data_IF_419267462003
#
_entry.id   IF_419267462003
#
_cell.length_a   1.000
_cell.length_b   1.000
_cell.length_c   1.000
_cell.angle_alpha   90.00
_cell.angle_beta   90.00
_cell.angle_gamma   90.00
#
_symmetry.space_group_name_H-M   'P 1'
#
loop_
_entity.id
_entity.type
_entity.pdbx_description
1 polymer ?
#
# COMPACT_ATOMS: atom_id res chain seq x y z
N UNK A 1 25.25 2.52 17.84
CA UNK A 1 24.04 2.90 16.89
C UNK A 1 24.43 3.79 15.64
N UNK A 2 24.18 3.28 14.76
CA UNK A 2 24.68 3.88 13.73
C UNK A 2 24.29 4.93 13.12
N UNK A 3 24.31 5.95 13.16
CA UNK A 3 23.40 7.43 12.92
C UNK A 3 23.67 7.78 11.50
N UNK A 4 22.55 8.00 11.13
CA UNK A 4 22.48 8.34 9.46
C UNK A 4 22.78 9.99 9.61
N UNK A 5 23.65 10.77 9.79
CA UNK A 5 24.09 11.87 8.89
C UNK A 5 23.61 12.54 7.53
N UNK A 6 23.19 13.67 8.21
CA UNK A 6 22.40 14.34 6.78
C UNK A 6 23.21 15.50 6.74
N UNK A 7 24.36 16.04 5.60
CA UNK A 7 24.88 17.28 5.33
C UNK A 7 24.35 18.51 4.69
N UNK A 8 24.03 19.59 5.18
CA UNK A 8 23.39 20.45 3.60
C UNK A 8 24.26 21.31 3.60
N UNK A 9 24.33 21.55 2.65
CA UNK A 9 25.54 22.52 2.31
C UNK A 9 24.29 23.93 1.54
N UNK A 10 25.04 25.34 2.08
CA UNK A 10 24.25 26.33 1.62
C UNK A 10 24.49 26.32 -0.19
N UNK A 11 23.28 26.56 -1.17
CA UNK A 11 23.45 26.63 -2.58
C UNK A 11 23.68 28.09 -2.68
N UNK A 12 24.76 28.43 -3.25
CA UNK A 12 25.02 30.20 -3.82
C UNK A 12 24.02 30.03 -4.93
N UNK A 13 23.50 29.52 -5.66
CA UNK A 13 22.48 29.57 -7.09
C UNK A 13 21.46 28.29 -7.22
N UNK A 14 20.22 28.32 -7.11
CA UNK A 14 19.22 27.19 -7.32
C UNK A 14 18.97 27.56 -8.31
N UNK A 15 19.41 26.69 -9.32
CA UNK A 15 18.84 26.47 -10.95
C UNK A 15 17.49 26.33 -11.16
N UNK A 16 16.89 26.66 -11.73
CA UNK A 16 14.95 26.34 -12.08
C UNK A 16 15.55 24.86 -13.00
N UNK A 17 14.56 23.40 -12.66
CA UNK A 17 14.61 22.35 -13.26
C UNK A 17 13.53 22.23 -13.86
N UNK A 18 13.59 22.07 -15.03
CA UNK A 18 12.08 21.39 -15.82
C UNK A 18 12.39 19.87 -15.79
N UNK A 19 10.75 19.69 -14.95
CA UNK A 19 11.08 18.29 -14.43
C UNK A 19 9.41 17.68 -14.63
N UNK A 20 9.35 16.40 -15.41
CA UNK A 20 7.91 15.48 -15.54
C UNK A 20 7.56 15.02 -14.07
N UNK A 21 6.67 15.38 -13.31
CA UNK A 21 6.64 14.76 -12.11
C UNK A 21 5.99 13.45 -12.27
N UNK A 22 6.57 11.87 -11.98
CA UNK A 22 6.16 10.72 -12.30
C UNK A 22 5.17 10.86 -11.56
N UNK A 23 3.71 10.13 -11.64
CA UNK A 23 2.18 8.89 -10.92
C UNK A 23 2.73 8.95 -9.24
N UNK A 24 1.87 9.41 -8.52
CA UNK A 24 2.51 9.09 -7.00
C UNK A 24 1.43 7.47 -6.84
N UNK A 25 2.38 6.68 -6.01
CA UNK A 25 2.21 5.53 -5.66
C UNK A 25 1.09 5.52 -5.08
N UNK A 26 1.25 6.27 -3.72
CA UNK A 26 -0.31 5.74 -2.75
C UNK A 26 -1.13 6.62 -3.46
N UNK A 27 -1.70 7.82 -4.68
CA UNK A 27 -2.45 8.19 -5.16
C UNK A 27 -2.95 6.72 -6.08
N UNK A 28 -1.91 6.17 -6.75
CA UNK A 28 -2.28 4.88 -7.79
C UNK A 28 -2.61 3.95 -6.71
N UNK A 29 -2.42 3.72 -5.69
CA UNK A 29 -2.85 2.50 -4.96
C UNK A 29 -4.50 2.13 -4.61
N UNK A 30 -5.22 3.25 -4.81
CA UNK A 30 -6.40 3.15 -5.22
C UNK A 30 -6.90 2.50 -6.35
N UNK A 31 -6.75 2.96 -7.29
CA UNK A 31 -6.45 1.96 -8.48
C UNK A 31 -6.55 0.41 -8.70
N UNK A 32 -4.43 0.07 -7.86
CA UNK A 32 -4.66 -0.78 -7.74
C UNK A 32 -5.27 -1.61 -6.78
N UNK A 33 -5.97 -1.33 -5.98
CA UNK A 33 -6.92 -2.26 -4.91
C UNK A 33 -8.05 -2.62 -5.50
N UNK A 34 -8.50 -1.32 -6.32
CA UNK A 34 -10.02 -1.46 -6.94
C UNK A 34 -9.99 -2.80 -7.86
N UNK A 35 -8.71 -3.02 -8.84
CA UNK A 35 -8.50 -3.63 -9.96
C UNK A 35 -8.05 -5.09 -9.43
N UNK A 36 -7.32 -5.15 -7.92
CA UNK A 36 -6.94 -6.76 -7.40
C UNK A 36 -8.52 -6.90 -7.14
N UNK A 37 -9.26 -6.56 -6.64
CA UNK A 37 -10.74 -6.78 -6.01
C UNK A 37 -11.30 -7.59 -6.90
N UNK A 38 -11.87 -6.42 -8.02
CA UNK A 38 -12.32 -6.74 -9.22
C UNK A 38 -12.05 -8.07 -10.11
N UNK A 39 -12.79 -8.94 -9.93
CA UNK A 39 -12.62 -10.23 -11.15
C UNK A 39 -12.44 -9.84 -12.76
N UNK A 40 -11.53 -10.36 -13.49
CA UNK A 40 -11.56 -10.28 -15.04
C UNK A 40 -11.29 -9.09 -15.56
N UNK A 41 -10.09 -8.47 -14.43
CA UNK A 41 -10.28 -7.02 -14.07
C UNK A 41 -8.76 -6.79 -14.57
N UNK A 42 -8.03 -5.69 -15.79
CA UNK A 42 -6.84 -5.40 -15.67
C UNK A 42 -6.27 -3.63 -15.96
N UNK A 43 -5.48 -3.28 -15.25
CA UNK A 43 -4.95 -1.91 -15.35
C UNK A 43 -3.28 -1.84 -15.74
N UNK A 44 -3.37 -0.90 -16.43
CA UNK A 44 -2.02 -0.22 -16.64
C UNK A 44 -1.63 1.50 -16.01
N UNK A 45 -0.75 1.24 -15.19
CA UNK A 45 -0.27 2.76 -14.77
C UNK A 45 0.58 3.38 -15.44
N UNK A 46 0.71 4.37 -15.89
CA UNK A 46 1.90 4.77 -16.54
C UNK A 46 3.14 5.21 -15.68
N UNK A 47 4.68 5.58 -15.58
CA UNK A 47 5.12 6.32 -15.11
C UNK A 47 5.06 6.52 -13.68
N UNK A 48 4.94 5.66 -13.01
CA UNK A 48 4.84 5.51 -11.14
C UNK A 48 5.90 5.37 -11.04
N UNK A 49 6.11 6.55 -9.92
CA UNK A 49 7.33 6.36 -8.59
C UNK A 49 7.28 4.80 -8.31
N UNK A 50 8.63 4.03 -8.53
CA UNK A 50 8.44 2.89 -7.86
C UNK A 50 10.15 2.67 -6.89
N UNK A 51 9.94 4.03 -6.06
CA UNK A 51 11.24 4.17 -5.07
C UNK A 51 10.95 2.41 -4.25
N UNK A 52 11.86 1.85 -3.62
CA UNK A 52 12.12 0.97 -3.41
C UNK A 52 11.53 1.03 -1.48
N UNK A 53 11.42 2.32 -0.91
CA UNK A 53 11.33 3.25 0.54
C UNK A 53 9.67 3.20 0.16
N UNK A 54 9.01 3.08 -1.20
CA UNK A 54 7.72 3.62 -1.32
C UNK A 54 6.71 2.45 -1.74
N UNK A 55 7.36 1.73 -2.18
CA UNK A 55 6.46 0.14 -2.56
C UNK A 55 6.18 -0.62 -2.14
N UNK A 56 5.81 -0.77 -0.47
CA UNK A 56 5.32 -1.86 0.10
C UNK A 56 4.10 -2.19 0.21
N UNK A 57 3.13 -1.58 -0.16
CA UNK A 57 1.75 -2.22 -1.05
C UNK A 57 2.04 -2.82 -2.03
N UNK A 58 2.86 -2.57 -2.85
CA UNK A 58 3.02 -3.48 -4.02
C UNK A 58 3.59 -5.29 -3.75
N UNK A 59 4.74 -4.75 -2.51
CA UNK A 59 5.10 -6.43 -1.77
C UNK A 59 4.35 -6.76 -0.91
N UNK A 60 3.93 -5.93 -0.21
CA UNK A 60 2.49 -6.66 0.22
C UNK A 60 1.26 -7.26 -0.60
N UNK A 61 0.70 -6.83 -1.60
CA UNK A 61 -0.22 -7.48 -2.46
C UNK A 61 0.29 -8.95 -3.25
N UNK A 62 1.56 -8.66 -3.98
CA UNK A 62 1.57 -9.73 -4.25
C UNK A 62 1.96 -10.76 -3.40
N UNK A 63 2.26 -10.78 -2.09
CA UNK A 63 2.25 -11.47 -1.16
C UNK A 63 0.84 -12.42 -1.12
N UNK A 64 -0.13 -11.40 -1.24
CA UNK A 64 -1.47 -11.89 -1.04
C UNK A 64 -2.15 -12.33 -2.46
N UNK A 65 -1.28 -12.41 -3.23
CA UNK A 65 -1.85 -13.21 -4.64
C UNK A 65 -1.66 -12.41 -5.69
N UNK A 66 -1.91 -11.17 -5.42
CA UNK A 66 -2.13 -9.91 -6.07
C UNK A 66 -1.24 -10.05 -8.04
N UNK A 67 -1.45 -10.57 -8.98
CA UNK A 67 -0.74 -10.12 -10.07
C UNK A 67 -0.39 -8.68 -10.14
N UNK A 68 0.82 -8.19 -10.14
CA UNK A 68 1.44 -7.04 -10.35
C UNK A 68 3.05 -7.14 -10.85
N UNK A 69 3.11 -6.27 -12.29
CA UNK A 69 4.29 -6.48 -12.97
C UNK A 69 4.65 -5.19 -13.30
N UNK A 70 5.79 -4.66 -13.36
CA UNK A 70 6.70 -3.56 -13.69
C UNK A 70 6.74 -3.35 -14.75
N UNK A 71 6.57 -3.27 -15.60
CA UNK A 71 6.88 -2.86 -17.54
C UNK A 71 8.00 -1.54 -17.23
N UNK A 72 8.49 -1.70 -18.35
CA UNK A 72 9.21 -0.20 -19.20
C UNK A 72 10.11 0.30 -17.74
N UNK A 73 10.55 -0.27 -17.09
CA UNK A 73 11.62 0.28 -15.86
C UNK A 73 12.61 1.24 -16.20
N UNK A 74 12.86 2.01 -16.06
CA UNK A 74 13.80 3.33 -16.62
C UNK A 74 14.00 4.54 -15.01
N UNK A 75 15.54 4.97 -15.44
CA UNK A 75 15.87 6.18 -14.08
C UNK A 75 15.64 6.93 -14.90
N UNK A 76 14.94 8.48 -14.26
CA UNK A 76 14.46 9.44 -14.87
C UNK A 76 14.85 10.41 -13.35
N UNK A 77 16.03 11.68 -14.23
CA UNK A 77 16.82 12.62 -13.05
C UNK A 77 16.64 12.13 -11.57
N UNK A 78 17.27 10.56 -11.55
CA UNK A 78 17.83 10.59 -10.31
C UNK A 78 16.44 9.13 -9.48
N UNK A 79 15.15 8.99 -9.93
CA UNK A 79 14.30 8.39 -9.21
C UNK A 79 13.55 6.89 -10.75
N UNK A 80 13.15 6.15 -9.52
CA UNK A 80 12.63 5.23 -10.24
C UNK A 80 11.51 5.20 -10.93
N UNK A 81 10.78 5.11 -12.07
CA UNK A 81 9.82 4.66 -12.53
C UNK A 81 9.57 3.59 -13.12
N UNK A 82 8.24 3.34 -13.28
CA UNK A 82 8.06 2.20 -14.16
C UNK A 82 6.59 2.18 -14.12
N UNK A 83 5.94 1.53 -15.70
CA UNK A 83 4.58 1.44 -15.66
C UNK A 83 4.00 0.21 -14.67
N UNK A 84 2.83 0.15 -14.22
CA UNK A 84 2.43 -1.26 -13.09
C UNK A 84 1.32 -1.44 -14.32
N UNK A 85 1.40 -2.59 -13.91
CA UNK A 85 0.11 -4.08 -14.19
C UNK A 85 -0.35 -4.32 -13.65
N UNK A 86 -1.52 -4.27 -12.88
CA UNK A 86 -2.53 -5.36 -12.14
C UNK A 86 -3.50 -6.01 -12.96
N UNK A 87 -3.49 -7.21 -12.02
CA UNK A 87 -4.98 -7.75 -13.14
C UNK A 87 -5.66 -8.49 -11.51
N UNK A 88 -6.48 -8.47 -11.80
CA UNK A 88 -7.80 -8.59 -10.47
C UNK A 88 -7.01 -9.95 -9.87
N UNK A 89 -7.25 -10.07 -8.73
CA UNK A 89 -6.77 -11.62 -8.54
C UNK A 89 -8.17 -12.99 -8.34
N UNK A 90 -7.64 -13.85 -8.84
CA UNK A 90 -9.03 -14.42 -8.71
C UNK A 90 -8.91 -15.42 -6.87
N UNK A 91 -7.91 -15.60 -6.27
CA UNK A 91 -8.25 -15.64 -5.09
C UNK A 91 -7.03 -14.85 -4.18
N UNK A 92 -7.93 -14.38 -3.31
CA UNK A 92 -6.58 -13.17 -2.28
C UNK A 92 -6.27 -14.44 -0.84
N UNK A 93 -5.03 -14.53 -0.65
CA UNK A 93 -4.15 -15.01 -0.04
C UNK A 93 -4.35 -14.33 1.79
N UNK A 94 -5.20 -14.67 2.90
CA UNK A 94 -4.35 -13.26 4.30
C UNK A 94 -2.95 -13.28 4.16
N UNK A 95 -2.37 -12.53 5.06
CA UNK A 95 -1.06 -12.14 5.35
C UNK A 95 -0.84 -12.22 6.91
N UNK A 96 -0.17 -12.55 7.06
CA UNK A 96 1.09 -11.93 8.19
C UNK A 96 2.22 -11.38 7.79
N UNK A 97 1.89 -9.95 7.84
CA UNK A 97 2.63 -8.34 7.15
C UNK A 97 3.76 -8.64 7.78
N UNK A 98 5.05 -8.82 6.85
CA UNK A 98 6.43 -8.16 7.40
C UNK A 98 6.66 -6.99 7.68
N UNK A 99 6.92 -6.99 9.16
CA UNK A 99 7.12 -5.44 9.76
C UNK A 99 7.87 -4.41 8.83
N UNK A 100 8.95 -4.89 8.07
CA UNK A 100 10.35 -4.21 7.45
C UNK A 100 9.46 -3.53 5.99
N UNK A 101 8.02 -4.30 6.00
CA UNK A 101 7.02 -3.26 4.72
C UNK A 101 6.43 -2.35 5.26
N UNK A 102 6.22 -2.19 6.38
CA UNK A 102 5.14 -0.97 7.10
C UNK A 102 5.39 0.24 6.84
N UNK A 103 6.36 0.73 6.68
CA UNK A 103 7.20 1.70 6.76
C UNK A 103 7.38 2.45 5.28
N UNK A 104 7.58 1.59 4.08
CA UNK A 104 7.08 1.70 2.57
C UNK A 104 5.17 1.39 2.20
N UNK A 105 4.92 1.58 2.95
CA UNK A 105 2.98 1.29 2.79
C UNK A 105 2.29 2.13 4.15
N UNK A 106 3.04 2.69 4.87
CA UNK A 106 2.10 3.24 5.74
C UNK A 106 1.28 4.82 5.73
N UNK A 107 0.89 4.87 4.24
CA UNK A 107 -0.30 5.79 4.26
C UNK A 107 -1.08 4.82 3.00
N UNK A 108 -0.67 3.89 2.48
CA UNK A 108 -1.78 2.45 2.18
C UNK A 108 -2.68 1.78 3.50
N UNK A 109 -1.93 1.41 4.36
CA UNK A 109 -2.78 0.45 5.30
C UNK A 109 -4.28 -0.02 5.44
N UNK A 110 -4.67 1.76 5.33
CA UNK A 110 -6.00 1.50 5.38
C UNK A 110 -7.08 0.72 3.56
N UNK A 111 -6.31 0.80 3.03
CA UNK A 111 -6.77 0.55 1.43
C UNK A 111 -6.36 -1.28 1.39
N UNK A 112 -4.89 -1.48 2.35
CA UNK A 112 -4.37 -2.88 2.36
C UNK A 112 -5.65 -3.38 2.99
N UNK A 113 -6.53 -3.05 4.20
CA UNK A 113 -7.36 -3.44 4.90
C UNK A 113 -8.70 -4.24 4.35
N UNK A 114 -8.96 -3.42 3.38
CA UNK A 114 -9.66 -4.17 2.21
C UNK A 114 -9.80 -4.80 1.60
N UNK A 115 -8.23 -5.27 1.04
CA UNK A 115 -8.17 -6.21 0.87
C UNK A 115 -7.97 -7.65 1.10
N UNK A 116 -7.11 -7.13 2.89
CA UNK A 116 -6.95 -8.18 3.84
C UNK A 116 -8.94 -8.98 4.07
N UNK A 117 -9.75 -7.91 3.76
CA UNK A 117 -11.12 -8.03 4.16
C UNK A 117 -11.91 -9.10 3.56
N UNK A 118 -11.68 -9.12 1.87
CA UNK A 118 -11.76 -10.03 0.92
C UNK A 118 -10.29 -11.37 0.78
N UNK A 119 -9.65 -11.45 1.63
CA UNK A 119 -8.90 -12.66 1.57
C UNK A 119 -9.14 -13.99 2.56
N UNK A 120 -9.14 -14.50 1.77
CA UNK A 120 -9.46 -16.08 2.54
C UNK A 120 -8.13 -16.11 3.77
N UNK A 121 -8.98 -16.37 5.16
CA UNK A 121 -8.36 -16.47 6.44
C UNK A 121 -7.82 -15.48 6.94
N UNK A 122 -6.85 -15.43 7.95
CA UNK A 122 -6.65 -14.30 9.20
C UNK A 122 -5.20 -13.32 8.98
N UNK A 123 -5.44 -11.99 8.17
CA UNK A 123 -4.07 -11.16 8.29
C UNK A 123 -3.91 -10.49 9.52
N UNK A 124 -2.61 -10.71 9.63
CA UNK A 124 -2.40 -9.78 10.65
C UNK A 124 -1.33 -8.82 10.43
N UNK A 125 -1.35 -7.76 11.20
CA UNK A 125 0.00 -6.72 10.66
C UNK A 125 -0.12 -5.79 12.23
N UNK A 126 1.26 -5.83 12.27
CA UNK A 126 1.42 -5.92 14.12
C UNK A 126 2.62 -4.24 13.20
N UNK A 127 3.20 -3.16 14.47
CA UNK A 127 4.08 -2.29 14.69
C UNK A 127 3.66 -1.46 13.70
N UNK A 128 2.08 -1.12 13.82
CA UNK A 128 1.08 0.33 13.23
C UNK A 128 0.70 1.45 14.29
N UNK A 129 1.70 1.73 15.30
CA UNK A 129 1.70 2.58 16.03
C UNK A 129 1.26 4.37 15.36
N UNK A 130 2.09 4.43 14.18
CA UNK A 130 2.28 5.37 13.76
C UNK A 130 1.11 6.07 12.99
N UNK A 131 0.19 4.85 12.57
CA UNK A 131 -0.79 4.81 12.26
C UNK A 131 -2.14 6.17 13.18
N UNK A 132 -2.11 6.04 14.19
CA UNK A 132 -2.94 6.35 15.40
C UNK A 132 -2.19 7.53 15.49
N UNK A 133 -1.13 8.19 14.94
CA UNK A 133 -0.09 9.47 15.14
C UNK A 133 -0.30 10.61 13.79
N UNK A 134 -1.19 9.62 12.86
CA UNK A 134 -1.54 10.60 11.51
C UNK A 134 -2.64 11.53 12.21
N UNK A 135 -3.37 12.39 11.19
CA UNK A 135 -4.30 13.75 11.41
C UNK A 135 -5.28 12.94 11.77
N UNK A 136 -5.83 11.85 12.08
CA UNK A 136 -6.66 10.75 12.49
C UNK A 136 -6.35 9.74 13.07
N UNK A 137 -6.80 8.52 14.37
CA UNK A 137 -6.73 7.78 14.53
C UNK A 137 -6.62 6.74 13.66
N UNK A 138 -6.11 5.95 12.45
CA UNK A 138 -6.49 5.59 10.67
C UNK A 138 -6.40 4.19 11.61
N UNK A 139 -5.79 3.23 12.25
CA UNK A 139 -5.66 2.10 12.66
C UNK A 139 -7.52 1.83 13.30
N UNK A 140 -7.82 3.05 14.42
CA UNK A 140 -8.82 2.74 14.68
C UNK A 140 -10.12 2.79 14.50
N UNK A 141 -10.07 3.79 13.04
CA UNK A 141 -11.13 4.23 11.92
C UNK A 141 -11.28 3.01 11.02
N UNK A 142 -9.69 2.06 10.62
CA UNK A 142 -9.98 1.07 9.85
C UNK A 142 -10.06 0.16 10.33
N UNK A 143 -9.84 -0.20 11.63
CA UNK A 143 -10.71 -1.05 12.35
C UNK A 143 -12.27 -1.38 12.52
N UNK A 144 -12.76 -0.22 12.41
CA UNK A 144 -14.15 0.52 12.89
C UNK A 144 -14.94 -0.05 11.63
N UNK A 145 -14.38 0.57 10.31
CA UNK A 145 -15.29 0.68 8.70
C UNK A 145 -15.09 -0.62 9.15
N UNK A 146 -14.13 -1.59 8.55
CA UNK A 146 -14.39 -3.13 8.37
C UNK A 146 -15.09 -4.02 9.16
N UNK A 147 -15.87 -3.31 10.71
CA UNK A 147 -16.33 -4.23 11.61
C UNK A 147 -18.04 -3.48 11.29
N UNK A 148 -18.14 -2.44 10.63
CA UNK A 148 -19.23 -1.59 9.74
C UNK A 148 -19.66 -2.47 8.65
N UNK A 149 -18.61 -2.93 8.19
CA UNK A 149 -18.76 -3.66 6.81
C UNK A 149 -18.96 -5.18 6.96
N UNK A 150 -18.85 -5.65 8.72
CA UNK A 150 -19.43 -7.46 8.77
C UNK A 150 -18.45 -8.21 9.00
N UNK A 151 -16.77 -7.25 8.63
CA UNK A 151 -15.55 -8.23 8.73
C UNK A 151 -15.17 -7.99 10.34
N UNK A 152 -14.95 -8.78 10.87
CA UNK A 152 -14.24 -9.11 12.44
C UNK A 152 -12.73 -8.68 12.72
N UNK A 153 -13.20 -7.91 13.43
CA UNK A 153 -11.58 -7.14 13.61
C UNK A 153 -10.89 -7.23 15.39
N UNK A 154 -9.63 -7.67 15.32
CA UNK A 154 -9.34 -7.66 16.47
C UNK A 154 -7.97 -6.33 16.38
N UNK A 155 -8.27 -5.44 17.20
CA UNK A 155 -7.01 -4.54 17.66
C UNK A 155 -5.85 -4.28 18.55
N UNK A 156 -5.18 -3.92 18.82
CA UNK A 156 -4.34 -2.95 20.32
C UNK A 156 -4.03 -1.89 19.57
N UNK A 157 -3.26 -1.54 20.67
CA UNK A 157 -1.98 0.24 20.28
C UNK A 157 -2.03 0.60 18.81
N UNK A 158 -1.02 -0.97 18.23
CA UNK A 158 0.18 -0.93 16.96
C UNK A 158 0.13 -2.27 16.25
N UNK A 159 -1.26 -2.92 16.27
CA UNK A 159 -1.66 -4.08 15.82
C UNK A 159 -3.17 -4.30 14.99
N UNK A 160 -3.53 -5.26 14.11
CA UNK A 160 -4.93 -5.67 13.67
C UNK A 160 -4.46 -6.95 13.34
N UNK A 161 -5.62 -7.71 13.83
CA UNK A 161 -6.23 -9.43 12.87
C UNK A 161 -7.22 -8.85 12.24
N UNK A 162 -7.52 -9.06 11.24
CA UNK A 162 -8.39 -8.88 9.88
C UNK A 162 -9.13 -10.79 9.68
N UNK A 163 -10.05 -10.63 9.86
CA UNK A 163 -10.89 -12.12 9.61
C UNK A 163 -11.52 -12.04 7.93
N UNK A 164 -10.95 -12.24 7.41
CA UNK A 164 -11.14 -11.91 6.02
C UNK A 164 -12.31 -12.91 5.80
N UNK A 165 -13.14 -12.20 4.65
CA UNK A 165 -14.71 -13.07 3.77
C UNK A 165 -14.62 -13.09 2.86
N UNK A 166 -14.21 -14.06 2.09
CA UNK A 166 -13.72 -13.81 0.56
C UNK A 166 -15.10 -13.33 -0.51
N UNK A 167 -16.35 -14.16 0.52
CA UNK A 167 -17.94 -14.02 -0.01
C UNK A 167 -18.63 -12.84 0.48
N UNK A 168 -17.66 -11.55 1.18
CA UNK A 168 -18.54 -10.66 1.85
C UNK A 168 -19.23 -9.73 0.67
N UNK A 169 -20.60 -9.49 1.23
CA UNK A 169 -21.05 -8.63 0.26
C UNK A 169 -21.65 -7.40 1.15
N UNK A 170 -21.35 -6.28 0.14
CA UNK A 170 -21.26 -5.05 0.95
C UNK A 170 -22.97 -5.11 1.10
N UNK A 171 -24.08 -4.96 1.87
CA UNK A 171 -25.53 -4.66 2.12
C UNK A 171 -25.57 -3.35 1.58
N UNK A 172 -26.11 -2.82 0.46
CA UNK A 172 -26.50 -1.04 0.70
C UNK A 172 -27.37 -0.73 1.74
#
# INVERSE_FOLDING_TARGET
KKYDIIKVDQAKKIKPLNYKIPSDISSSAFFIVLTALTKNSSLLINNVNINPSRIGIVKILKKMGVKILFKNKKKYKGELIADIYISGAKKLKSINCPTKWNSGAIDEFLIIFLVAAKAKGISYVKDLAELNQKESPRLRWGSKILNMMGIKTITTKNSIKIYGNPDLKINK
#
